data_IF_501046071927
#
_entry.id   IF_501046071927
#
_cell.length_a   1.000
_cell.length_b   1.000
_cell.length_c   1.000
_cell.angle_alpha   90.00
_cell.angle_beta   90.00
_cell.angle_gamma   90.00
#
_symmetry.space_group_name_H-M   'P 1'
#
loop_
_entity.id
_entity.type
_entity.pdbx_description
1 polymer ?
#
# COMPACT_ATOMS: atom_id res chain seq x y z
N UNK A 1 5.39 -4.82 -16.90
CA UNK A 1 5.77 -4.36 -16.07
C UNK A 1 6.66 -4.55 -14.97
N UNK A 2 7.86 -3.78 -14.45
CA UNK A 2 8.49 -4.50 -13.29
C UNK A 2 7.66 -3.47 -12.29
N UNK A 3 6.59 -4.24 -11.74
CA UNK A 3 6.39 -2.83 -10.73
C UNK A 3 6.93 -3.00 -9.41
N UNK A 4 7.76 -2.04 -9.09
CA UNK A 4 8.33 -1.59 -7.93
C UNK A 4 7.42 -0.83 -6.80
N UNK A 5 7.07 -1.38 -6.07
CA UNK A 5 7.93 -2.78 -5.10
C UNK A 5 7.65 -3.99 -5.56
N UNK A 6 8.83 -4.84 -5.87
CA UNK A 6 7.79 -6.47 -6.14
C UNK A 6 6.79 -7.33 -4.77
N UNK A 7 5.58 -7.54 -5.77
CA UNK A 7 4.69 -8.40 -4.87
C UNK A 7 4.95 -9.23 -4.13
N UNK A 8 5.93 -10.51 -4.19
CA UNK A 8 6.54 -11.50 -3.53
C UNK A 8 7.08 -10.43 -2.17
N UNK A 9 8.26 -9.50 -2.03
CA UNK A 9 8.79 -8.73 -0.80
C UNK A 9 7.90 -8.30 0.02
N UNK A 10 6.53 -7.21 -0.94
CA UNK A 10 5.71 -6.78 0.29
C UNK A 10 4.44 -8.04 0.89
N UNK A 11 4.23 -9.40 0.14
CA UNK A 11 3.52 -10.07 0.65
C UNK A 11 4.61 -11.07 2.05
N UNK A 12 5.58 -10.95 2.02
CA UNK A 12 6.60 -11.35 3.05
C UNK A 12 6.53 -10.40 4.07
N UNK A 13 6.65 -9.49 3.62
CA UNK A 13 6.74 -8.15 4.93
C UNK A 13 5.05 -8.19 5.52
N UNK A 14 3.96 -8.31 5.29
CA UNK A 14 2.73 -8.48 4.56
C UNK A 14 2.33 -9.56 6.12
N UNK A 15 3.08 -10.95 5.52
CA UNK A 15 2.83 -12.47 6.17
C UNK A 15 1.97 -13.04 5.26
N UNK A 16 1.05 -12.52 4.57
CA UNK A 16 0.49 -13.28 3.92
C UNK A 16 0.09 -12.21 2.57
N UNK A 17 -0.99 -12.87 1.06
CA UNK A 17 -1.27 -12.24 0.04
C UNK A 17 -2.79 -11.25 0.68
N UNK A 18 -3.91 -11.74 1.54
CA UNK A 18 -4.78 -11.20 1.91
C UNK A 18 -4.50 -10.19 3.09
N UNK A 19 -3.69 -9.99 3.71
CA UNK A 19 -3.21 -9.05 4.81
C UNK A 19 -2.74 -7.86 4.27
N UNK A 20 -1.70 -8.12 2.58
CA UNK A 20 -0.91 -7.18 2.07
C UNK A 20 -1.90 -6.65 1.37
N UNK A 21 -3.20 -7.17 0.87
CA UNK A 21 -4.40 -6.50 -0.09
C UNK A 21 -4.91 -5.92 0.96
N UNK A 22 -5.54 -5.79 1.85
CA UNK A 22 -6.42 -5.07 3.15
C UNK A 22 -5.37 -3.80 3.59
N UNK A 23 -4.51 -4.12 4.07
CA UNK A 23 -3.88 -2.67 4.23
C UNK A 23 -3.32 -1.97 3.46
N UNK A 24 -2.80 -2.28 2.02
CA UNK A 24 -2.77 -1.36 0.69
C UNK A 24 -3.93 -0.50 0.32
N UNK A 25 -5.24 -1.73 0.20
CA UNK A 25 -6.49 -0.95 -0.05
C UNK A 25 -7.20 -0.32 1.06
N UNK A 26 -6.79 -0.03 2.24
CA UNK A 26 -7.07 0.83 3.48
C UNK A 26 -6.63 1.93 2.95
N UNK A 27 -5.01 2.12 3.09
CA UNK A 27 -4.42 3.67 3.03
C UNK A 27 -4.71 3.89 1.73
N UNK A 28 -5.04 3.34 0.56
CA UNK A 28 -4.94 4.15 -0.27
C UNK A 28 -6.41 4.71 -0.62
N UNK A 29 -7.39 4.08 0.31
CA UNK A 29 -8.71 4.81 0.34
C UNK A 29 -8.60 6.33 1.04
N UNK A 30 -7.72 6.04 2.31
CA UNK A 30 -7.48 7.48 3.46
C UNK A 30 -6.74 8.47 2.17
N UNK A 31 -6.16 8.11 1.23
CA UNK A 31 -5.13 8.63 0.21
C UNK A 31 -6.06 9.20 -1.09
N UNK A 32 -7.07 8.51 -1.36
CA UNK A 32 -8.51 8.92 -2.49
C UNK A 32 -9.17 10.09 -1.46
N UNK A 33 -8.97 9.85 -0.45
CA UNK A 33 -10.04 10.94 0.50
C UNK A 33 -9.61 12.44 0.51
N UNK A 34 -7.98 12.42 0.32
CA UNK A 34 -7.40 13.96 0.32
C UNK A 34 -7.61 14.44 -0.72
N UNK A 35 -8.20 15.66 -0.17
CA UNK A 35 -8.73 16.52 -1.47
C UNK A 35 -7.54 16.77 -1.96
N UNK A 36 -6.24 17.22 -1.45
CA UNK A 36 -5.08 17.97 -2.30
C UNK A 36 -4.32 17.08 -2.91
N UNK A 37 -4.77 15.41 -3.10
CA UNK A 37 -4.32 14.76 -4.22
C UNK A 37 -4.23 14.84 -5.40
N UNK A 38 -3.25 14.60 -6.32
CA UNK A 38 -2.94 15.05 -7.96
C UNK A 38 -4.14 14.18 -8.45
N UNK A 39 -4.59 14.42 -9.63
CA UNK A 39 -5.45 13.71 -10.92
C UNK A 39 -4.41 12.46 -10.60
N UNK A 40 -3.55 12.67 -11.12
CA UNK A 40 -2.35 11.18 -11.28
C UNK A 40 -2.11 10.70 -10.67
N UNK A 41 -2.80 10.60 -9.20
CA UNK A 41 -2.38 9.85 -8.67
C UNK A 41 -2.71 8.50 -8.27
N UNK A 42 -2.03 7.59 -8.44
CA UNK A 42 -2.37 6.00 -8.38
C UNK A 42 -2.62 5.79 -6.75
N UNK A 43 -3.43 6.38 -5.89
CA UNK A 43 -3.49 5.71 -4.45
C UNK A 43 -2.76 4.32 -4.38
N UNK A 44 -3.58 3.36 -4.71
CA UNK A 44 -2.60 2.27 -4.52
C UNK A 44 -1.38 1.86 -4.67
N UNK A 45 -0.41 2.68 -5.57
CA UNK A 45 1.16 2.64 -5.90
C UNK A 45 1.44 2.96 -4.92
N UNK A 46 1.23 4.25 -4.39
CA UNK A 46 1.86 4.87 -3.35
C UNK A 46 1.53 4.43 -2.36
N UNK A 47 0.32 3.86 -1.95
CA UNK A 47 0.04 2.80 -0.79
C UNK A 47 0.84 2.02 -0.44
N UNK A 48 1.46 1.19 -1.61
CA UNK A 48 2.19 -0.05 -1.63
C UNK A 48 3.43 0.70 -1.66
N UNK A 49 3.73 1.48 -2.08
CA UNK A 49 5.36 2.35 -2.14
C UNK A 49 5.95 2.43 -0.34
N UNK A 50 4.55 3.46 0.08
CA UNK A 50 4.74 3.19 1.33
C UNK A 50 4.55 2.27 2.96
N UNK A 51 3.95 1.10 2.68
CA UNK A 51 4.28 0.00 3.21
C UNK A 51 5.93 -1.08 2.83
N UNK A 52 6.12 -0.45 1.71
CA UNK A 52 7.69 -0.80 1.13
C UNK A 52 8.62 0.08 2.36
N UNK A 53 8.35 1.19 2.59
CA UNK A 53 9.09 1.88 3.09
C UNK A 53 8.76 2.04 5.14
N UNK A 54 8.09 0.98 5.46
CA UNK A 54 7.58 0.98 6.48
C UNK A 54 7.57 2.33 7.36
N UNK A 55 6.21 3.19 6.16
CA UNK A 55 5.34 4.30 7.17
C UNK A 55 4.24 3.86 7.19
N UNK A 56 3.65 2.61 7.26
CA UNK A 56 2.21 1.81 7.23
C UNK A 56 2.43 0.81 7.82
N UNK A 57 2.30 0.02 9.08
CA UNK A 57 1.96 -1.09 9.62
C UNK A 57 0.96 -1.54 9.72
N UNK A 58 0.40 -3.24 9.80
CA UNK A 58 -0.11 -3.81 10.15
C UNK A 58 -0.01 -3.94 11.65
N UNK A 59 -1.38 -3.36 11.99
CA UNK A 59 -1.22 -3.91 13.72
C UNK A 59 -2.45 -4.60 13.98
N UNK A 60 -2.42 -6.07 14.40
CA UNK A 60 -2.94 -7.03 14.54
C UNK A 60 -2.87 -6.90 16.11
N UNK A 61 -4.61 -6.65 16.50
CA UNK A 61 -4.87 -6.54 17.67
C UNK A 61 -5.90 -7.92 18.12
#
# INVERSE_FOLDING_TARGET
>A
MINQPPIDELTEKAGDKYSLCCVVAKRAKELAQNPDAPAYFKAISYAAKEFDEDRTEIVKR
#
